data_IF_278727547011
#
_entry.id   IF_278727547011
#
_cell.length_a   1.000
_cell.length_b   1.000
_cell.length_c   1.000
_cell.angle_alpha   90.00
_cell.angle_beta   90.00
_cell.angle_gamma   90.00
#
_symmetry.space_group_name_H-M   'P 1'
#
loop_
_entity.id
_entity.type
_entity.pdbx_description
1 polymer ?
#
# COMPACT_ATOMS: atom_id res chain seq x y z
N UNK A 1 29.91 3.14 34.17
CA UNK A 1 28.81 1.67 33.75
C UNK A 1 28.59 2.20 32.43
N UNK A 2 29.38 1.88 31.63
CA UNK A 2 29.73 0.47 30.82
C UNK A 2 28.07 0.36 30.04
N UNK A 3 27.84 0.87 28.73
CA UNK A 3 28.67 0.57 27.49
C UNK A 3 28.54 1.35 26.30
N UNK A 4 30.18 1.63 26.16
CA UNK A 4 30.81 2.03 25.12
C UNK A 4 31.99 1.26 24.79
N UNK A 5 31.66 -0.11 24.56
CA UNK A 5 32.11 -1.04 24.12
C UNK A 5 32.35 -0.70 21.95
N UNK A 6 33.85 -0.53 22.24
CA UNK A 6 34.13 -0.14 20.77
C UNK A 6 33.93 -1.44 19.88
N UNK A 7 32.83 -0.99 18.69
CA UNK A 7 32.03 -1.53 18.12
C UNK A 7 33.27 -1.76 16.90
N UNK A 8 33.91 -3.08 15.94
CA UNK A 8 34.47 -3.22 15.09
C UNK A 8 33.76 -2.50 13.71
N UNK A 9 34.73 -2.14 13.23
CA UNK A 9 34.46 -1.38 11.79
C UNK A 9 33.35 -2.04 10.80
N UNK A 10 33.49 -3.72 11.20
CA UNK A 10 32.46 -4.75 10.59
C UNK A 10 30.75 -4.32 11.33
N UNK A 11 30.49 -4.32 12.34
CA UNK A 11 29.10 -4.17 12.36
C UNK A 11 29.09 -2.70 12.49
N UNK A 12 29.63 -1.38 12.39
CA UNK A 12 29.56 -0.43 11.71
C UNK A 12 29.24 -0.20 10.15
N UNK A 13 29.70 -1.48 9.21
CA UNK A 13 29.64 -1.10 7.88
C UNK A 13 27.92 -2.21 7.91
N UNK A 14 27.83 -3.62 8.53
CA UNK A 14 26.74 -4.03 8.63
C UNK A 14 25.19 -3.03 8.92
N UNK A 15 25.58 -2.12 9.75
CA UNK A 15 24.30 -1.15 10.37
C UNK A 15 24.21 -0.30 9.39
N UNK A 16 25.16 -0.05 8.69
CA UNK A 16 25.00 1.18 7.64
C UNK A 16 24.43 0.32 6.24
N UNK A 17 24.67 -0.97 5.81
CA UNK A 17 24.01 -1.37 4.89
C UNK A 17 22.54 -1.56 4.81
N UNK A 18 22.57 -2.22 6.14
CA UNK A 18 20.78 -2.38 6.58
C UNK A 18 19.98 -1.21 6.83
N UNK A 19 20.67 0.24 7.18
CA UNK A 19 20.16 1.07 6.83
C UNK A 19 19.66 1.71 5.64
N UNK A 20 20.91 2.01 4.76
CA UNK A 20 21.31 1.75 3.27
C UNK A 20 19.91 1.24 2.48
N UNK A 21 19.60 -0.19 3.06
CA UNK A 21 18.74 -1.03 2.35
C UNK A 21 17.24 -0.54 2.74
N UNK A 22 17.25 -0.22 3.90
CA UNK A 22 15.51 0.05 4.73
C UNK A 22 15.03 1.31 3.92
N UNK A 23 15.99 2.47 3.81
CA UNK A 23 15.76 3.76 2.70
C UNK A 23 15.85 3.49 1.78
N UNK A 24 16.46 2.65 0.76
CA UNK A 24 16.20 1.84 -0.71
C UNK A 24 14.49 1.57 -0.56
N UNK A 25 14.60 0.42 0.01
CA UNK A 25 13.25 -0.39 0.36
C UNK A 25 11.80 0.51 0.51
N UNK A 26 12.52 1.58 1.09
CA UNK A 26 11.08 2.69 1.33
C UNK A 26 11.07 3.89 0.23
N UNK A 27 11.78 4.05 -0.60
CA UNK A 27 12.22 4.71 -1.86
C UNK A 27 11.32 3.84 -2.95
N UNK A 28 11.61 2.32 -2.75
CA UNK A 28 11.72 1.78 -4.25
C UNK A 28 10.13 1.42 -3.53
N UNK A 29 9.01 1.72 -2.86
CA UNK A 29 7.74 1.28 -2.20
C UNK A 29 7.07 2.27 -2.48
N UNK A 30 7.64 3.82 -2.15
CA UNK A 30 6.77 5.10 -2.34
C UNK A 30 6.92 5.54 -3.68
N UNK A 31 8.12 5.15 -4.70
CA UNK A 31 8.25 5.45 -6.09
C UNK A 31 6.71 4.19 -6.76
N UNK A 32 6.73 2.77 -6.55
CA UNK A 32 5.64 1.89 -7.38
C UNK A 32 4.17 2.40 -6.58
N UNK A 33 4.33 3.25 -5.03
CA UNK A 33 2.59 3.04 -4.57
C UNK A 33 2.08 4.45 -5.33
N UNK A 34 2.90 5.48 -5.50
CA UNK A 34 2.87 6.67 -6.25
C UNK A 34 2.49 6.36 -7.68
N UNK A 35 3.15 5.94 -8.62
CA UNK A 35 2.68 4.99 -9.52
C UNK A 35 1.55 4.16 -9.86
N UNK A 36 1.18 3.85 -8.59
CA UNK A 36 -0.75 3.11 -9.01
C UNK A 36 -1.48 4.48 -8.53
N UNK A 37 -1.35 5.33 -7.49
CA UNK A 37 -2.10 6.45 -6.81
C UNK A 37 -2.32 6.97 -8.57
N UNK A 38 -1.11 7.44 -8.91
CA UNK A 38 -1.75 8.45 -10.26
C UNK A 38 -2.45 7.96 -11.22
N UNK A 39 -2.01 6.50 -11.77
CA UNK A 39 -2.68 6.04 -12.72
C UNK A 39 -4.27 5.06 -12.38
N UNK A 40 -4.34 5.50 -11.44
CA UNK A 40 -5.82 5.20 -10.52
C UNK A 40 -6.44 6.47 -10.54
N UNK A 41 -5.84 7.30 -10.14
CA UNK A 41 -6.38 8.79 -10.47
C UNK A 41 -7.02 9.21 -11.79
N UNK A 42 -6.03 8.95 -12.79
CA UNK A 42 -6.10 9.05 -14.37
C UNK A 42 -7.14 8.16 -14.88
N UNK A 43 -7.30 7.23 -14.13
CA UNK A 43 -9.00 6.24 -14.35
C UNK A 43 -10.10 6.76 -14.23
N UNK A 44 -10.13 7.26 -12.85
CA UNK A 44 -11.38 7.80 -12.36
C UNK A 44 -11.82 9.55 -13.51
N UNK A 45 -10.90 9.71 -14.01
CA UNK A 45 -11.10 10.76 -15.16
C UNK A 45 -11.82 10.51 -16.27
N UNK A 46 -11.57 9.30 -16.47
CA UNK A 46 -11.31 8.64 -17.69
C UNK A 46 -11.77 7.13 -18.11
N UNK A 47 -13.07 6.37 -18.73
CA UNK A 47 -13.36 5.35 -18.57
C UNK A 47 -12.21 4.62 -19.96
N UNK A 48 -11.82 5.29 -21.22
CA UNK A 48 -10.91 5.20 -22.25
C UNK A 48 -9.77 4.83 -21.18
N UNK A 49 -9.31 5.04 -20.41
CA UNK A 49 -7.87 4.37 -19.45
C UNK A 49 -7.95 3.28 -18.93
N UNK A 50 -8.90 2.56 -18.83
CA UNK A 50 -9.67 0.96 -18.16
C UNK A 50 -8.77 0.31 -18.86
N UNK A 51 -9.14 -0.10 -19.56
CA UNK A 51 -8.31 -1.12 -20.33
C UNK A 51 -7.30 -1.44 -20.05
N UNK A 52 -6.34 -0.50 -20.51
CA UNK A 52 -4.55 0.05 -20.38
C UNK A 52 -4.11 -0.16 -18.70
N UNK A 53 -5.28 0.27 -17.66
CA UNK A 53 -5.26 0.34 -16.12
C UNK A 53 -4.99 -0.72 -15.64
N UNK A 54 -6.18 -1.84 -16.40
CA UNK A 54 -6.20 -3.30 -15.83
C UNK A 54 -5.38 -3.85 -16.15
N UNK A 55 -4.35 -3.90 -17.27
CA UNK A 55 -3.42 -4.24 -17.98
C UNK A 55 -1.80 -3.92 -16.57
N UNK A 56 -1.91 -3.34 -16.40
CA UNK A 56 -0.53 -2.51 -15.62
C UNK A 56 -1.08 -2.67 -14.13
N UNK A 57 -2.55 -2.77 -13.62
CA UNK A 57 -2.82 -3.26 -12.39
C UNK A 57 -2.43 -4.59 -11.84
N UNK A 58 -2.43 -5.23 -12.37
CA UNK A 58 -2.17 -6.69 -12.63
C UNK A 58 -1.08 -6.79 -12.23
N UNK A 59 0.05 -6.01 -12.88
CA UNK A 59 1.38 -6.30 -12.96
C UNK A 59 1.91 -5.47 -11.48
N UNK A 60 1.46 -4.62 -10.86
CA UNK A 60 1.75 -3.88 -9.87
C UNK A 60 1.02 -4.36 -8.42
N UNK A 61 -0.38 -5.42 -8.31
CA UNK A 61 -0.47 -5.82 -7.19
C UNK A 61 0.18 -7.12 -7.26
N UNK A 62 0.88 -7.92 -8.67
CA UNK A 62 1.76 -8.37 -8.22
C UNK A 62 3.12 -8.50 -7.64
N UNK A 63 3.42 -7.19 -7.72
CA UNK A 63 4.89 -6.52 -7.03
C UNK A 63 4.71 -6.36 -5.70
N UNK A 64 3.18 -5.98 -5.20
CA UNK A 64 3.23 -4.89 -4.07
C UNK A 64 2.67 -7.14 -2.91
N UNK A 65 1.90 -7.82 -4.02
CA UNK A 65 2.11 -9.46 -3.15
C UNK A 65 3.12 -9.83 -2.85
N UNK A 66 4.04 -9.75 -3.66
CA UNK A 66 5.36 -10.10 -3.58
C UNK A 66 6.57 -9.61 -2.53
N UNK A 67 6.51 -8.10 -2.71
CA UNK A 67 7.02 -6.98 -1.56
C UNK A 67 6.51 -7.19 -0.34
N UNK A 68 5.17 -7.68 0.30
CA UNK A 68 4.62 -8.23 1.15
C UNK A 68 5.09 -9.69 1.84
N UNK A 69 5.38 -10.32 0.60
CA UNK A 69 5.76 -11.62 1.33
C UNK A 69 5.00 -12.44 2.36
N UNK A 70 5.52 -13.40 2.87
CA UNK A 70 5.16 -13.66 4.64
C UNK A 70 5.07 -12.73 5.65
N UNK A 71 5.19 -11.57 5.65
CA UNK A 71 5.09 -10.44 6.36
C UNK A 71 3.71 -9.93 7.00
N UNK A 72 3.33 -9.94 8.29
CA UNK A 72 2.15 -9.71 8.76
C UNK A 72 1.96 -7.65 8.12
N UNK A 73 2.69 -7.06 8.42
CA UNK A 73 2.77 -5.56 7.70
C UNK A 73 3.68 -5.35 6.65
N UNK A 74 4.02 -4.74 5.80
CA UNK A 74 4.96 -3.89 5.24
C UNK A 74 6.07 -3.87 5.78
N UNK A 75 6.42 -3.72 6.54
CA UNK A 75 7.42 -3.39 7.42
C UNK A 75 8.03 -5.03 8.73
N UNK A 76 7.00 -5.91 8.66
CA UNK A 76 7.34 -6.98 9.28
C UNK A 76 6.04 -6.99 10.46
N UNK A 77 6.52 -6.78 12.23
CA UNK A 77 5.43 -7.27 12.57
C UNK A 77 4.02 -6.54 13.30
N UNK A 78 4.86 -5.15 12.93
CA UNK A 78 4.07 -3.78 13.36
C UNK A 78 3.79 -2.91 12.21
N UNK A 79 2.14 -2.62 12.23
CA UNK A 79 1.47 -1.36 11.68
C UNK A 79 2.48 -0.32 11.44
N UNK A 80 2.63 0.29 10.03
CA UNK A 80 3.30 1.58 9.84
C UNK A 80 2.00 2.34 8.64
N UNK A 81 3.00 3.26 8.62
CA UNK A 81 2.30 4.48 7.71
C UNK A 81 2.16 3.70 6.26
N UNK A 82 3.11 3.17 5.77
CA UNK A 82 2.96 2.60 4.73
C UNK A 82 1.53 1.62 4.60
N UNK A 83 1.43 0.64 4.79
CA UNK A 83 0.22 0.11 5.15
C UNK A 83 -1.14 0.53 5.35
N UNK A 84 -0.96 1.66 5.46
CA UNK A 84 -1.92 2.43 5.92
C UNK A 84 -2.47 3.10 4.51
N UNK A 85 -1.17 3.84 3.68
CA UNK A 85 -1.18 4.15 2.54
C UNK A 85 -1.39 3.39 1.43
N UNK A 86 -0.66 1.98 1.32
CA UNK A 86 -1.59 0.72 0.28
C UNK A 86 -2.95 0.58 0.94
N UNK A 87 -3.14 -0.22 1.85
CA UNK A 87 -4.70 -0.75 2.28
C UNK A 87 -5.90 0.15 1.89
N UNK A 88 -5.67 1.61 1.70
CA UNK A 88 -6.59 2.63 1.76
C UNK A 88 -7.00 2.71 0.05
N UNK A 89 -5.33 2.90 -0.68
CA UNK A 89 -5.67 2.32 -1.93
C UNK A 89 -6.21 0.92 -2.48
N UNK A 90 -5.84 0.05 -2.04
CA UNK A 90 -6.83 -1.51 -2.03
C UNK A 90 -7.97 -1.50 -1.60
N UNK A 91 -8.52 -0.99 -0.51
CA UNK A 91 -10.28 -0.41 -0.52
C UNK A 91 -10.64 -0.14 -1.98
N UNK A 92 -10.10 1.49 -2.06
CA UNK A 92 -10.81 1.80 -3.37
C UNK A 92 -10.89 0.64 -4.90
N UNK A 93 -9.18 0.62 -5.13
CA UNK A 93 -9.56 -0.70 -5.90
C UNK A 93 -10.71 -1.75 -6.03
N UNK A 94 -10.72 -2.42 -4.74
CA UNK A 94 -12.10 -3.23 -4.35
C UNK A 94 -13.21 -2.76 -5.22
N UNK A 95 -13.49 -1.36 -4.75
CA UNK A 95 -14.74 -0.84 -5.01
C UNK A 95 -14.40 -0.84 -6.45
N UNK A 96 -13.86 -0.21 -7.09
CA UNK A 96 -13.52 -0.05 -8.74
C UNK A 96 -14.01 -1.70 -9.39
N UNK A 97 -13.05 -2.61 -8.95
CA UNK A 97 -12.85 -4.04 -9.83
C UNK A 97 -13.15 -4.95 -8.17
N UNK A 98 -14.23 -5.27 -8.11
CA UNK A 98 -14.61 -5.87 -7.04
C UNK A 98 -13.05 -7.04 -7.27
N UNK A 99 -13.30 -7.98 -8.21
CA UNK A 99 -12.10 -9.20 -8.30
C UNK A 99 -10.75 -8.95 -8.81
N UNK A 100 -10.52 -7.80 -8.62
CA UNK A 100 -9.48 -7.37 -8.70
C UNK A 100 -8.04 -7.80 -7.93
N UNK A 101 -8.23 -8.36 -6.62
CA UNK A 101 -7.60 -8.64 -5.86
C UNK A 101 -7.79 -10.37 -5.48
N UNK A 102 -8.44 -10.95 -6.00
CA UNK A 102 -8.85 -12.56 -6.38
C UNK A 102 -7.61 -13.40 -6.67
N UNK A 103 -6.73 -13.20 -7.07
CA UNK A 103 -5.45 -13.74 -7.34
C UNK A 103 -4.52 -13.71 -6.35
N UNK A 104 -4.30 -12.64 -5.69
CA UNK A 104 -3.52 -12.37 -4.55
C UNK A 104 -4.01 -12.93 -3.13
N UNK A 105 -3.35 -14.14 -2.82
CA UNK A 105 -3.59 -14.54 -1.55
C UNK A 105 -2.90 -14.19 -0.28
N UNK A 106 -2.14 -13.09 -0.59
CA UNK A 106 -1.44 -12.25 0.80
C UNK A 106 -2.02 -11.74 0.55
N UNK A 107 -2.23 -10.19 -0.10
CA UNK A 107 -3.26 -9.03 -0.39
C UNK A 107 -4.33 -9.03 0.64
N UNK A 108 -5.19 -10.36 0.21
CA UNK A 108 -6.76 -10.52 0.98
C UNK A 108 -6.69 -10.50 2.41
N UNK A 109 -5.67 -11.53 2.69
CA UNK A 109 -6.11 -11.24 4.36
C UNK A 109 -5.35 -9.75 4.93
N UNK A 110 -4.03 -9.73 4.38
CA UNK A 110 -3.62 -8.86 4.41
C UNK A 110 -4.38 -7.06 4.68
N UNK A 111 -5.31 -7.13 3.59
CA UNK A 111 -6.18 -6.08 3.33
C UNK A 111 -7.57 -6.25 4.42
N UNK A 112 -7.63 -7.80 4.86
CA UNK A 112 -8.85 -8.10 5.64
C UNK A 112 -8.22 -8.35 7.42
N UNK A 113 -7.18 -8.04 7.46
CA UNK A 113 -6.79 -7.83 8.52
C UNK A 113 -6.32 -6.14 9.05
N UNK A 114 -6.22 -5.30 8.20
CA UNK A 114 -6.00 -3.76 8.31
C UNK A 114 -7.67 -3.34 8.93
N UNK A 115 -8.57 -3.71 7.22
CA UNK A 115 -10.13 -3.58 8.19
C UNK A 115 -10.68 -4.01 9.87
N UNK A 116 -10.09 -5.10 9.91
CA UNK A 116 -10.44 -4.93 11.37
C UNK A 116 -9.20 -4.71 12.72
N UNK A 117 -8.72 -4.03 12.15
CA UNK A 117 -7.93 -3.33 13.13
C UNK A 117 -9.03 -2.42 14.70
N UNK A 118 -9.25 -2.60 15.57
CA UNK A 118 -9.79 -2.06 16.80
C UNK A 118 -10.08 -0.73 17.15
N UNK A 119 -8.67 -0.12 16.33
CA UNK A 119 -8.38 1.31 16.46
C UNK A 119 -8.98 2.38 14.91
N UNK A 120 -8.85 1.22 13.98
CA UNK A 120 -9.80 2.06 12.72
C UNK A 120 -11.52 1.44 12.78
N UNK A 121 -11.84 0.64 13.89
CA UNK A 121 -13.38 0.77 14.02
C UNK A 121 -14.42 1.92 13.81
N UNK A 122 -13.65 2.62 14.76
CA UNK A 122 -13.98 4.55 15.33
C UNK A 122 -13.94 5.60 13.68
N UNK A 123 -12.84 5.09 13.21
CA UNK A 123 -12.45 5.77 12.10
C UNK A 123 -13.01 5.24 10.78
N UNK A 124 -12.93 4.45 10.00
CA UNK A 124 -14.09 3.93 8.90
C UNK A 124 -15.31 3.83 9.23
N UNK A 125 -15.69 3.30 10.47
CA UNK A 125 -17.41 3.91 10.43
C UNK A 125 -17.87 5.61 10.35
N UNK A 126 -16.61 6.42 10.49
CA UNK A 126 -16.89 7.94 9.95
C UNK A 126 -17.12 8.05 8.71
N UNK A 127 -17.96 8.41 7.74
CA UNK A 127 -18.49 8.20 6.50
C UNK A 127 -17.08 9.07 5.81
N UNK A 128 -16.52 9.69 6.27
CA UNK A 128 -15.16 10.28 5.55
C UNK A 128 -14.54 9.37 4.65
N UNK A 129 -14.34 7.79 4.99
CA UNK A 129 -13.60 6.78 4.67
C UNK A 129 -14.38 6.24 3.58
N UNK A 130 -15.54 6.20 3.71
CA UNK A 130 -16.00 5.52 2.60
C UNK A 130 -16.40 6.35 1.61
N UNK A 131 -16.21 8.34 1.83
CA UNK A 131 -16.51 9.18 0.95
C UNK A 131 -14.98 9.71 0.20
N UNK A 132 -14.12 8.98 0.47
CA UNK A 132 -12.95 9.02 -0.41
C UNK A 132 -12.89 7.97 -1.55
N UNK A 133 -13.73 8.89 -2.13
CA UNK A 133 -13.48 8.73 -3.65
C UNK A 133 -12.57 9.84 -4.27
N UNK A 134 -12.24 9.75 -5.92
CA UNK A 134 -11.39 10.26 -6.80
C UNK A 134 -12.49 12.02 -6.53
N UNK A 135 -11.73 12.87 -5.91
CA UNK A 135 -12.38 14.06 -4.69
C UNK A 135 -12.94 15.07 -5.94
N UNK A 136 -12.60 15.08 -7.10
CA UNK A 136 -13.13 16.13 -7.89
C UNK A 136 -14.25 15.92 -8.57
N UNK A 137 -14.71 16.92 -8.34
CA UNK A 137 -16.66 16.96 -8.83
C UNK A 137 -16.81 16.88 -10.15
N UNK A 138 -15.60 16.55 -11.30
CA UNK A 138 -15.65 15.94 -12.47
C UNK A 138 -15.03 14.66 -12.81
N UNK A 139 -14.36 14.05 -11.34
CA UNK A 139 -14.48 12.39 -11.67
C UNK A 139 -15.57 11.76 -12.24
N UNK A 140 -15.51 11.14 -13.40
CA UNK A 140 -16.64 10.03 -13.78
C UNK A 140 -16.74 8.94 -13.13
N UNK A 141 -15.61 8.34 -11.96
CA UNK A 141 -15.62 7.28 -11.35
C UNK A 141 -15.68 7.97 -9.91
N UNK A 142 -16.45 8.06 -8.84
CA UNK A 142 -16.45 8.70 -7.66
C UNK A 142 -17.07 7.92 -6.61
N UNK A 143 -16.53 6.47 -6.76
CA UNK A 143 -17.01 5.52 -5.54
C UNK A 143 -18.22 5.87 -4.84
N UNK A 144 -19.31 6.36 -4.80
CA UNK A 144 -20.32 6.15 -4.21
C UNK A 144 -21.13 5.27 -4.75
N UNK A 145 -20.98 4.78 -6.01
CA UNK A 145 -22.01 3.27 -6.93
C UNK A 145 -22.08 2.04 -6.29
#
# INVERSE_FOLDING_TARGET
>A
MWESSTMTSSTRLAQFLIAKSDVQYRIGFNARFFDLQMSFGDVCYSEKLKPGFMETLAQKLTNFEAFLGEKVWLTGEKINYLDFSLCEVLIELKKFEPTCLQKYPKLQPYLTRFKNLPQLKDHIALKEFAARACTGADAHWRGDS
#
